data_IF_232186815947
#
_entry.id   IF_232186815947
#
_cell.length_a   1.000
_cell.length_b   1.000
_cell.length_c   1.000
_cell.angle_alpha   90.00
_cell.angle_beta   90.00
_cell.angle_gamma   90.00
#
_symmetry.space_group_name_H-M   'P 1'
#
loop_
_entity.id
_entity.type
_entity.pdbx_description
1 polymer ?
#
# COMPACT_ATOMS: atom_id res chain seq x y z
N UNK A 1 -19.04 -41.12 15.06
CA UNK A 1 -18.84 -40.04 15.29
C UNK A 1 -18.21 -39.21 14.76
N UNK A 2 -18.96 -38.11 14.02
CA UNK A 2 -18.57 -37.04 12.91
C UNK A 2 -17.75 -36.19 13.64
N UNK A 3 -16.97 -35.62 13.44
CA UNK A 3 -16.30 -34.56 14.03
C UNK A 3 -16.82 -33.28 13.39
N UNK A 4 -17.01 -32.78 13.96
CA UNK A 4 -17.95 -31.31 13.81
C UNK A 4 -16.22 -30.42 13.79
N UNK A 5 -16.39 -30.06 12.46
CA UNK A 5 -14.88 -28.86 12.77
C UNK A 5 -15.66 -27.17 12.90
N UNK A 6 -14.94 -26.81 13.52
CA UNK A 6 -15.62 -25.18 14.35
C UNK A 6 -15.07 -24.97 12.92
N UNK A 7 -16.37 -23.82 12.92
CA UNK A 7 -16.54 -23.06 11.96
C UNK A 7 -15.75 -22.09 11.43
N UNK A 8 -14.48 -21.86 12.34
CA UNK A 8 -13.41 -21.18 11.90
C UNK A 8 -12.39 -21.40 12.41
N UNK A 9 -10.87 -21.42 11.85
CA UNK A 9 -9.88 -21.82 11.85
C UNK A 9 -8.70 -20.20 12.34
N UNK A 10 -8.21 -20.67 13.24
CA UNK A 10 -6.72 -19.87 13.23
C UNK A 10 -5.54 -19.80 11.74
N UNK A 11 -5.42 -18.73 11.40
CA UNK A 11 -4.04 -18.62 10.10
C UNK A 11 -3.10 -18.61 10.80
N UNK A 12 -1.93 -19.94 11.01
CA UNK A 12 -0.60 -19.66 11.38
C UNK A 12 0.08 -19.59 10.26
N UNK A 13 1.43 -18.82 10.66
CA UNK A 13 2.60 -19.18 9.84
C UNK A 13 2.27 -19.15 8.12
N UNK A 14 1.01 -17.92 8.26
CA UNK A 14 0.39 -17.66 6.46
C UNK A 14 1.90 -16.93 5.55
N UNK A 15 1.65 -18.27 4.19
CA UNK A 15 3.02 -18.04 3.00
C UNK A 15 2.07 -17.33 2.16
N UNK A 16 1.45 -16.38 3.14
CA UNK A 16 0.76 -15.43 1.16
C UNK A 16 1.06 -13.77 1.90
N UNK A 17 1.01 -12.84 0.87
CA UNK A 17 1.35 -11.12 1.37
C UNK A 17 0.45 -10.69 0.90
N UNK A 18 -0.38 -9.28 1.14
CA UNK A 18 -1.52 -8.38 0.82
C UNK A 18 -1.19 -8.04 -0.48
N UNK A 19 -2.21 -7.61 -1.01
CA UNK A 19 -2.22 -7.28 -2.59
C UNK A 19 -1.43 -5.63 -2.84
N UNK A 20 -1.46 -4.84 -2.09
CA UNK A 20 -0.46 -3.66 -1.85
C UNK A 20 1.09 -4.04 -2.80
N UNK A 21 1.53 -4.94 -1.83
CA UNK A 21 3.05 -5.62 -1.90
C UNK A 21 3.30 -6.25 -3.27
N UNK A 22 2.05 -6.36 -4.08
CA UNK A 22 2.40 -7.01 -5.48
C UNK A 22 1.84 -5.67 -6.66
N UNK A 23 1.14 -4.69 -5.70
CA UNK A 23 1.05 -3.52 -6.97
C UNK A 23 2.34 -2.97 -6.48
N UNK A 24 2.98 -2.24 -5.86
CA UNK A 24 4.55 -1.94 -5.30
C UNK A 24 5.28 -2.59 -6.43
N UNK A 25 5.76 -4.12 -6.61
CA UNK A 25 6.89 -4.92 -7.12
C UNK A 25 6.26 -4.55 -8.88
N UNK A 26 5.05 -4.65 -9.01
CA UNK A 26 4.71 -4.53 -10.65
C UNK A 26 4.98 -2.82 -11.24
N UNK A 27 4.63 -2.17 -10.25
CA UNK A 27 5.03 -0.63 -10.62
C UNK A 27 6.26 -0.56 -11.38
N UNK A 28 7.37 -0.82 -10.43
CA UNK A 28 8.49 -1.05 -10.17
C UNK A 28 9.22 -1.30 -11.19
N UNK A 29 8.51 -2.20 -12.25
CA UNK A 29 9.08 -2.45 -13.03
C UNK A 29 8.44 -1.94 -14.55
N UNK A 30 7.88 -1.03 -14.50
CA UNK A 30 7.26 0.37 -15.35
C UNK A 30 8.64 1.58 -15.10
N UNK A 31 9.16 1.40 -16.19
CA UNK A 31 10.25 2.75 -16.05
C UNK A 31 9.77 3.93 -15.87
N UNK A 32 10.91 4.71 -15.07
CA UNK A 32 10.47 5.82 -14.48
C UNK A 32 9.65 6.20 -13.09
N UNK A 33 8.66 4.77 -12.95
CA UNK A 33 7.67 4.74 -12.02
C UNK A 33 7.99 4.96 -10.35
N UNK A 34 7.40 5.37 -10.26
CA UNK A 34 7.12 5.55 -8.19
C UNK A 34 5.96 4.86 -8.12
N UNK A 35 5.95 3.53 -7.19
CA UNK A 35 4.96 2.91 -6.40
C UNK A 35 4.25 3.99 -5.30
N UNK A 36 3.06 4.62 -5.34
CA UNK A 36 2.00 5.05 -4.12
C UNK A 36 1.13 4.51 -3.51
N UNK A 37 1.16 4.50 -2.09
CA UNK A 37 0.33 3.97 -1.38
C UNK A 37 -0.79 4.72 -0.95
N UNK A 38 -1.73 5.13 -1.34
CA UNK A 38 -2.91 5.89 -1.27
C UNK A 38 -3.50 5.09 0.51
N UNK A 39 -3.13 5.62 1.59
CA UNK A 39 -3.19 4.52 3.06
C UNK A 39 -2.19 5.59 4.11
N UNK A 40 -2.52 4.15 4.74
CA UNK A 40 -1.62 4.58 6.12
C UNK A 40 -0.05 4.16 5.75
N UNK A 41 0.79 5.12 6.36
CA UNK A 41 2.65 5.33 6.12
C UNK A 41 3.34 3.76 6.36
N UNK A 42 2.77 3.36 7.27
CA UNK A 42 3.07 1.63 7.86
C UNK A 42 3.12 0.41 6.86
N UNK A 43 2.29 0.50 5.85
CA UNK A 43 1.65 -0.90 4.80
C UNK A 43 3.30 -0.01 4.00
N UNK A 44 3.45 1.13 3.32
CA UNK A 44 4.63 1.55 3.06
C UNK A 44 5.78 1.38 3.08
N UNK A 45 6.02 1.71 4.67
CA UNK A 45 7.46 1.59 5.33
C UNK A 45 7.67 -0.43 5.20
N UNK A 46 6.33 -1.15 5.73
CA UNK A 46 6.59 -2.64 5.37
C UNK A 46 7.20 -3.53 4.20
N UNK A 47 6.41 -2.83 3.32
CA UNK A 47 6.39 -3.36 1.80
C UNK A 47 7.92 -2.98 1.10
N UNK A 48 8.74 -1.56 1.81
CA UNK A 48 9.62 -1.38 1.30
C UNK A 48 11.02 -2.47 1.96
N UNK A 49 10.32 -2.45 3.34
CA UNK A 49 11.74 -3.13 3.93
C UNK A 49 11.20 -4.77 4.12
N UNK A 50 10.06 -5.06 3.04
CA UNK A 50 10.27 -6.31 3.27
C UNK A 50 10.86 -6.75 1.49
N UNK A 51 10.36 -6.08 0.46
CA UNK A 51 11.25 -6.02 -0.71
C UNK A 51 13.02 -6.18 -0.96
N UNK A 52 13.24 -5.06 0.27
CA UNK A 52 14.27 -4.98 0.39
C UNK A 52 15.39 -5.75 0.84
N UNK A 53 14.54 -6.47 2.07
CA UNK A 53 15.50 -7.67 2.56
C UNK A 53 15.51 -8.96 1.48
N UNK A 54 14.29 -8.60 0.67
CA UNK A 54 14.59 -9.88 0.04
C UNK A 54 15.61 -9.80 -1.29
N UNK A 55 16.16 -8.65 -2.21
CA UNK A 55 16.66 -8.42 -3.29
C UNK A 55 18.10 -7.44 -2.62
N UNK A 56 17.94 -7.18 -1.40
CA UNK A 56 19.48 -6.28 -1.17
C UNK A 56 18.94 -5.26 -1.62
N UNK A 57 18.09 -4.28 -2.20
CA UNK A 57 18.72 -3.69 -3.35
C UNK A 57 17.05 -2.16 -2.91
N UNK A 58 17.38 -1.05 -2.90
CA UNK A 58 16.86 -0.07 -1.82
C UNK A 58 15.42 -0.19 -3.29
N UNK A 59 14.07 0.40 -2.32
CA UNK A 59 13.20 0.60 -3.27
C UNK A 59 12.14 2.03 -3.08
N UNK A 60 12.36 2.80 -3.52
CA UNK A 60 10.62 3.79 -2.69
C UNK A 60 9.51 3.37 -2.90
N UNK A 61 8.86 3.82 -2.04
CA UNK A 61 7.36 3.63 -1.95
C UNK A 61 6.76 4.62 -0.97
N UNK A 62 6.23 5.63 -2.00
CA UNK A 62 5.72 6.65 -1.48
C UNK A 62 4.09 6.29 -0.66
N UNK A 63 3.41 7.44 -0.13
CA UNK A 63 2.27 7.51 0.70
C UNK A 63 1.82 8.47 0.71
N UNK A 64 0.31 8.37 1.38
CA UNK A 64 -0.66 9.34 1.62
C UNK A 64 -0.42 10.10 3.02
N UNK A 65 -0.08 8.90 3.72
CA UNK A 65 -0.17 9.32 5.29
C UNK A 65 -1.18 9.21 5.76
N UNK A 66 -2.35 8.79 5.89
CA UNK A 66 -3.82 8.94 6.42
C UNK A 66 -2.94 8.57 8.13
N UNK A 67 -3.71 9.57 8.76
CA UNK A 67 -3.90 9.04 10.20
C UNK A 67 -5.45 8.81 10.41
N UNK A 68 -6.00 8.60 11.95
CA UNK A 68 -6.79 8.14 12.40
C UNK A 68 -8.17 9.39 12.15
N UNK A 69 -8.45 10.87 11.96
CA UNK A 69 -8.84 11.60 11.54
C UNK A 69 -9.72 11.73 10.22
N UNK A 70 -8.67 10.88 8.83
CA UNK A 70 -9.03 10.92 7.74
C UNK A 70 -9.99 9.69 7.83
N UNK A 71 -9.96 8.42 8.46
CA UNK A 71 -11.11 7.87 8.88
C UNK A 71 -13.03 8.63 8.94
N UNK A 72 -12.84 9.57 9.19
CA UNK A 72 -14.04 10.16 9.33
C UNK A 72 -13.87 11.51 8.34
N UNK A 73 -13.14 12.50 7.70
CA UNK A 73 -12.71 13.13 6.62
C UNK A 73 -12.57 12.48 5.20
N UNK A 74 -12.57 11.58 5.33
CA UNK A 74 -11.91 10.50 4.05
C UNK A 74 -10.38 11.03 3.23
N UNK A 75 -9.49 10.54 2.72
CA UNK A 75 -8.25 10.60 2.53
C UNK A 75 -7.98 11.37 1.25
N UNK A 76 -9.36 11.57 0.45
CA UNK A 76 -8.94 12.89 -0.75
C UNK A 76 -7.71 13.74 -0.80
N UNK A 77 -7.89 14.86 0.20
CA UNK A 77 -7.27 15.76 0.46
C UNK A 77 -5.28 15.43 0.52
N UNK A 78 -5.45 14.47 1.31
CA UNK A 78 -3.99 13.63 1.52
C UNK A 78 -3.29 12.81 0.46
N UNK A 79 -4.41 12.21 -0.49
CA UNK A 79 -3.83 11.84 -1.97
C UNK A 79 -3.10 13.02 -2.82
N UNK A 80 -3.97 14.06 -2.78
CA UNK A 80 -4.02 15.10 -3.96
C UNK A 80 -2.38 15.98 -3.66
N UNK A 81 -2.54 15.97 -1.90
CA UNK A 81 -1.06 16.73 -1.81
C UNK A 81 -0.06 15.86 -2.08
N UNK A 82 -0.21 14.36 -1.84
CA UNK A 82 0.73 13.58 -1.71
C UNK A 82 1.22 13.12 -2.92
N UNK A 83 0.69 13.37 -3.70
CA UNK A 83 0.50 13.40 -5.60
C UNK A 83 1.81 14.41 -6.08
N UNK A 84 1.10 15.78 -5.66
CA UNK A 84 2.12 16.69 -5.84
C UNK A 84 3.64 16.74 -5.01
N UNK A 85 3.35 16.28 -4.07
CA UNK A 85 4.54 16.49 -3.32
C UNK A 85 5.54 15.30 -3.92
N UNK A 86 5.28 14.16 -4.78
CA UNK A 86 5.55 13.38 -5.06
C UNK A 86 6.12 13.57 -6.40
N UNK A 87 5.39 14.00 -7.16
CA UNK A 87 5.74 14.82 -8.44
C UNK A 87 6.70 15.88 -8.59
N UNK A 88 6.61 17.01 -7.42
CA UNK A 88 8.20 17.97 -7.02
C UNK A 88 9.19 17.21 -6.76
N UNK A 89 9.41 16.11 -5.75
CA UNK A 89 10.43 15.73 -5.62
C UNK A 89 11.06 14.85 -6.34
N UNK A 90 10.25 13.38 -6.41
CA UNK A 90 11.15 12.53 -7.46
C UNK A 90 11.14 12.65 -9.11
N UNK A 91 10.16 13.71 -9.37
CA UNK A 91 10.32 13.99 -10.77
C UNK A 91 9.67 12.65 -11.78
N UNK A 92 9.22 11.86 -11.58
CA UNK A 92 8.76 10.89 -12.05
C UNK A 92 8.01 10.77 -12.93
N UNK A 93 8.23 10.01 -14.28
CA UNK A 93 7.36 9.49 -15.18
C UNK A 93 6.33 9.11 -15.41
N UNK A 94 5.79 8.10 -14.13
CA UNK A 94 4.56 7.80 -13.78
C UNK A 94 4.35 7.70 -12.46
N UNK A 95 3.25 7.78 -11.35
CA UNK A 95 3.17 7.31 -9.94
C UNK A 95 1.43 6.62 -10.27
N UNK A 96 2.37 5.03 -9.78
CA UNK A 96 1.49 4.30 -9.81
C UNK A 96 0.34 3.92 -8.34
N UNK A 97 -0.11 4.53 -8.40
CA UNK A 97 -1.13 4.20 -7.15
C UNK A 97 -2.26 2.87 -7.08
N UNK A 98 -1.51 2.52 -5.51
CA UNK A 98 -2.42 1.57 -5.05
C UNK A 98 -2.96 1.88 -3.70
N UNK A 99 -4.18 1.05 -3.37
CA UNK A 99 -4.98 1.61 -2.05
C UNK A 99 -4.24 0.28 -0.86
N UNK A 100 -4.54 0.79 0.25
CA UNK A 100 -4.73 -0.07 1.53
C UNK A 100 -5.84 -0.76 2.20
N UNK A 101 -5.72 -1.34 2.74
CA UNK A 101 -6.64 -2.09 3.93
C UNK A 101 -7.66 -0.55 4.18
N UNK A 102 -6.99 0.28 5.16
CA UNK A 102 -7.23 1.46 5.60
C UNK A 102 -8.29 2.08 4.20
N UNK A 103 -8.10 2.65 3.36
CA UNK A 103 -8.74 3.45 2.14
C UNK A 103 -9.29 2.48 1.68
N UNK A 104 -9.61 1.44 1.40
CA UNK A 104 -10.53 0.18 0.69
C UNK A 104 -11.52 0.32 1.88
N UNK A 105 -11.40 0.09 3.60
CA UNK A 105 -12.23 0.16 4.37
C UNK A 105 -13.30 1.36 4.62
N UNK A 106 -12.56 2.26 4.60
CA UNK A 106 -13.23 4.34 4.62
C UNK A 106 -14.16 4.19 3.19
N UNK A 107 -13.89 3.40 1.96
CA UNK A 107 -14.15 3.84 0.60
C UNK A 107 -14.00 4.99 0.03
N UNK A 108 -12.41 5.28 0.26
CA UNK A 108 -11.56 6.39 -0.48
C UNK A 108 -12.39 5.90 -1.85
N UNK A 109 -12.85 7.05 -2.66
CA UNK A 109 -12.72 7.46 -4.23
C UNK A 109 -11.13 7.82 -4.66
N UNK A 110 -10.72 6.17 -5.60
CA UNK A 110 -9.65 6.90 -6.34
C UNK A 110 -9.69 7.65 -7.80
N UNK A 111 -11.23 7.19 -8.23
CA UNK A 111 -11.25 7.68 -9.92
C UNK A 111 -11.81 9.08 -10.22
#
# INVERSE_FOLDING_TARGET
>A
MSKNHPNYVSTTNACKLCRPLGACLAFKGIEGTVPYLHGSQGCATYMRRYIISHYNEPIDIASSSLSEKHAVYGGGPNLKLGLTNVAEKYRPRMIGIATTCLTETIGDDVG
#
